data_IF_906784927691
#
_entry.id   IF_906784927691
#
_cell.length_a   1.000
_cell.length_b   1.000
_cell.length_c   1.000
_cell.angle_alpha   90.00
_cell.angle_beta   90.00
_cell.angle_gamma   90.00
#
_symmetry.space_group_name_H-M   'P 1'
#
loop_
_entity.id
_entity.type
_entity.pdbx_description
1 polymer ?
#
# COMPACT_ATOMS: atom_id res chain seq x y z
N UNK A 1 -18.03 -22.67 10.00
CA UNK A 1 -16.71 -21.83 8.38
C UNK A 1 -16.41 -20.78 9.46
N UNK A 2 -15.10 -20.66 9.47
CA UNK A 2 -14.05 -19.71 9.98
C UNK A 2 -14.67 -18.10 9.03
N UNK A 3 -15.06 -17.52 9.17
CA UNK A 3 -15.01 -15.97 8.78
C UNK A 3 -14.39 -15.40 8.44
N UNK A 4 -13.10 -15.83 7.79
CA UNK A 4 -11.67 -14.74 7.95
C UNK A 4 -11.80 -14.26 6.34
N UNK A 5 -11.49 -12.99 5.85
CA UNK A 5 -10.98 -12.60 5.05
C UNK A 5 -9.63 -12.71 4.90
N UNK A 6 -8.99 -12.94 3.60
CA UNK A 6 -7.29 -12.84 3.24
C UNK A 6 -7.04 -11.65 2.05
N UNK A 7 -6.05 -11.18 2.25
CA UNK A 7 -5.49 -10.51 1.74
C UNK A 7 -4.19 -10.28 1.52
N UNK A 8 -3.19 -10.35 0.69
CA UNK A 8 -1.74 -10.31 0.10
C UNK A 8 -1.15 -9.48 -0.51
N UNK A 9 -0.58 -8.81 -0.01
CA UNK A 9 0.58 -8.09 -0.98
C UNK A 9 0.79 -8.10 -1.78
N UNK A 10 0.69 -7.22 -2.97
CA UNK A 10 1.47 -7.22 -4.76
C UNK A 10 1.94 -6.15 -4.60
N UNK A 11 3.42 -6.85 -5.03
CA UNK A 11 3.98 -5.27 -5.95
C UNK A 11 4.13 -4.72 -6.67
N UNK A 12 2.67 -5.32 -7.49
CA UNK A 12 2.29 -3.83 -8.26
C UNK A 12 2.15 -2.33 -8.09
N UNK A 13 1.57 -2.58 -6.22
CA UNK A 13 1.36 -0.66 -6.34
C UNK A 13 2.40 -0.26 -5.50
N UNK A 14 3.65 -1.11 -5.31
CA UNK A 14 4.64 -0.83 -5.09
C UNK A 14 5.72 -0.38 -6.92
N UNK A 15 5.49 -1.49 -7.40
CA UNK A 15 6.29 -0.61 -9.10
C UNK A 15 5.44 0.70 -9.39
N UNK A 16 4.16 0.79 -9.66
CA UNK A 16 3.89 2.09 -9.75
C UNK A 16 4.21 3.30 -8.44
N UNK A 17 4.12 3.01 -7.71
CA UNK A 17 4.70 4.13 -6.83
C UNK A 17 6.24 4.51 -6.66
N UNK A 18 7.24 4.24 -7.21
CA UNK A 18 8.54 3.52 -7.29
C UNK A 18 8.91 4.20 -8.82
N UNK A 19 7.98 3.78 -9.80
CA UNK A 19 8.63 3.41 -11.17
C UNK A 19 8.80 5.46 -12.00
N UNK A 20 8.11 6.33 -11.05
CA UNK A 20 8.25 7.59 -11.39
C UNK A 20 9.41 8.05 -10.96
N UNK A 21 9.48 7.97 -9.51
CA UNK A 21 11.23 8.17 -8.74
C UNK A 21 12.24 7.90 -9.89
N UNK A 22 12.33 6.51 -10.00
CA UNK A 22 13.06 5.80 -10.92
C UNK A 22 13.39 6.56 -12.24
N UNK A 23 12.44 6.96 -12.49
CA UNK A 23 12.28 7.22 -14.17
C UNK A 23 13.13 8.80 -13.98
N UNK A 24 12.53 9.80 -12.99
CA UNK A 24 13.29 10.98 -12.76
C UNK A 24 14.53 11.14 -12.18
N UNK A 25 14.95 9.80 -11.75
CA UNK A 25 16.84 9.99 -11.28
C UNK A 25 17.60 9.70 -12.20
N UNK A 26 16.76 8.62 -13.43
CA UNK A 26 17.35 8.42 -15.00
C UNK A 26 17.34 9.60 -15.52
N UNK A 27 16.84 10.44 -16.06
CA UNK A 27 16.80 11.90 -16.45
C UNK A 27 17.55 12.98 -15.77
N UNK A 28 17.48 12.97 -14.49
CA UNK A 28 18.93 13.79 -13.67
C UNK A 28 19.94 13.02 -13.80
N UNK A 29 20.24 12.03 -13.94
CA UNK A 29 21.58 11.13 -14.08
C UNK A 29 22.04 11.63 -15.44
N UNK A 30 21.38 11.29 -16.33
CA UNK A 30 21.14 11.82 -18.06
C UNK A 30 21.95 13.00 -17.81
N UNK A 31 20.87 14.23 -17.76
CA UNK A 31 21.86 14.98 -17.58
C UNK A 31 22.56 15.64 -17.04
N UNK A 32 23.13 15.48 -16.23
CA UNK A 32 24.37 15.61 -15.34
C UNK A 32 25.53 14.61 -16.32
N UNK A 33 25.57 13.66 -16.31
CA UNK A 33 26.50 12.62 -17.37
C UNK A 33 26.78 13.54 -18.51
N UNK A 34 25.77 14.20 -19.36
CA UNK A 34 25.91 14.85 -20.39
C UNK A 34 26.91 16.39 -20.08
N UNK A 35 26.43 17.05 -19.39
CA UNK A 35 26.88 18.33 -18.45
C UNK A 35 28.18 18.02 -18.60
N UNK A 36 28.44 16.99 -17.60
CA UNK A 36 30.33 16.22 -18.01
C UNK A 36 30.91 16.38 -19.17
N UNK A 37 30.09 15.31 -20.05
CA UNK A 37 30.38 15.11 -21.15
C UNK A 37 31.17 16.79 -21.83
N UNK A 38 29.86 17.87 -22.03
CA UNK A 38 30.75 18.65 -22.91
C UNK A 38 31.44 19.78 -22.39
N UNK A 39 31.15 19.60 -20.57
CA UNK A 39 32.17 20.89 -20.25
C UNK A 39 33.33 20.73 -19.41
N UNK A 40 33.40 19.15 -19.30
CA UNK A 40 34.13 18.99 -18.14
C UNK A 40 34.12 18.61 -16.42
N UNK A 41 32.80 19.59 -15.97
CA UNK A 41 33.32 20.05 -14.77
C UNK A 41 31.47 19.64 -14.97
N UNK A 42 30.88 19.95 -13.34
CA UNK A 42 29.54 19.91 -12.84
C UNK A 42 28.50 21.14 -12.49
N UNK A 43 29.17 21.80 -13.17
CA UNK A 43 28.69 23.53 -13.14
C UNK A 43 27.63 24.11 -13.37
N UNK A 44 26.44 22.88 -14.38
CA UNK A 44 25.16 23.19 -14.31
C UNK A 44 24.22 22.22 -13.29
N UNK A 45 24.48 21.55 -13.00
CA UNK A 45 23.95 20.76 -11.53
C UNK A 45 24.47 20.68 -10.44
N UNK A 46 26.17 20.82 -10.37
CA UNK A 46 26.37 20.86 -9.16
C UNK A 46 26.67 19.77 -7.70
N UNK A 47 26.73 20.39 -6.75
CA UNK A 47 26.69 19.07 -5.71
C UNK A 47 25.30 18.61 -5.47
N UNK A 48 24.49 19.83 -5.82
CA UNK A 48 23.12 19.71 -5.80
C UNK A 48 22.24 18.66 -6.00
N UNK A 49 22.74 18.12 -7.25
CA UNK A 49 21.94 16.97 -8.27
C UNK A 49 22.58 15.97 -7.72
N UNK A 50 23.90 15.85 -7.37
CA UNK A 50 24.63 14.55 -6.46
C UNK A 50 23.51 13.91 -5.41
N UNK A 51 23.36 15.05 -4.73
CA UNK A 51 22.30 15.08 -3.61
C UNK A 51 21.03 14.50 -3.49
N UNK A 52 20.67 15.38 -4.91
CA UNK A 52 19.41 14.08 -5.36
C UNK A 52 19.16 13.51 -5.72
N UNK A 53 20.12 12.95 -6.60
CA UNK A 53 20.23 10.79 -6.84
C UNK A 53 20.52 10.44 -5.93
N UNK A 54 20.95 11.04 -4.98
CA UNK A 54 21.44 10.19 -3.53
C UNK A 54 19.91 9.95 -3.02
N UNK A 55 19.31 10.66 -2.71
CA UNK A 55 18.48 11.00 -1.74
C UNK A 55 17.52 10.21 -2.71
N UNK A 56 16.60 10.30 -4.00
CA UNK A 56 15.89 9.41 -4.48
C UNK A 56 16.62 8.19 -4.49
N UNK A 57 17.90 7.76 -4.99
CA UNK A 57 18.08 5.94 -4.09
C UNK A 57 17.56 5.61 -3.12
N UNK A 58 17.83 6.87 -1.87
CA UNK A 58 17.59 6.56 -0.34
C UNK A 58 16.19 6.01 -0.78
N UNK A 59 15.25 7.12 -1.17
CA UNK A 59 14.07 7.09 -1.26
C UNK A 59 13.31 5.58 -1.83
N UNK A 60 13.68 5.32 -2.73
CA UNK A 60 13.60 3.96 -3.35
C UNK A 60 14.14 2.98 -2.65
N UNK A 61 15.56 2.87 -1.76
CA UNK A 61 15.53 1.43 -1.06
C UNK A 61 14.72 1.53 0.67
N UNK A 62 14.33 2.80 0.46
CA UNK A 62 13.24 2.68 1.59
C UNK A 62 12.09 2.11 1.53
N UNK A 63 11.61 2.91 0.23
CA UNK A 63 10.31 1.99 -0.17
C UNK A 63 9.55 0.76 -0.56
N UNK A 64 11.79 0.19 -0.94
CA UNK A 64 11.68 -1.40 -0.75
C UNK A 64 11.70 -2.23 0.61
N UNK A 65 12.46 -1.50 1.44
CA UNK A 65 12.78 -1.72 2.75
C UNK A 65 11.36 -2.19 4.14
N UNK A 66 10.90 -0.64 3.42
CA UNK A 66 9.60 -0.44 4.09
C UNK A 66 8.62 -1.89 3.75
N UNK A 67 8.37 -2.25 2.49
CA UNK A 67 7.65 -3.31 1.82
C UNK A 67 7.92 -4.21 2.47
N UNK A 68 9.13 -4.26 2.14
CA UNK A 68 9.95 -6.02 2.64
C UNK A 68 9.47 -6.71 3.91
N UNK A 69 9.47 -5.45 5.34
CA UNK A 69 9.32 -5.75 6.49
C UNK A 69 8.01 -6.16 7.03
N UNK A 70 6.88 -5.66 5.77
CA UNK A 70 5.32 -6.14 6.01
C UNK A 70 4.89 -7.41 5.81
N UNK A 71 3.62 -7.55 6.43
CA UNK A 71 3.35 -9.09 6.34
C UNK A 71 3.06 -9.51 4.41
N UNK A 72 3.45 -10.73 4.49
CA UNK A 72 3.00 -10.88 3.03
C UNK A 72 1.32 -11.39 2.93
N UNK A 73 1.11 -11.91 3.86
CA UNK A 73 -0.38 -11.98 4.17
C UNK A 73 -1.09 -11.89 5.39
N UNK A 74 -1.98 -10.76 5.29
CA UNK A 74 -3.06 -10.59 6.68
C UNK A 74 -4.41 -11.44 6.41
N UNK A 75 -4.99 -11.73 7.68
CA UNK A 75 -6.35 -12.19 7.65
C UNK A 75 -6.96 -11.53 8.82
N UNK A 76 -8.10 -11.02 8.27
CA UNK A 76 -9.26 -10.09 9.06
C UNK A 76 -9.78 -11.69 9.73
N UNK A 77 -9.87 -11.88 10.75
CA UNK A 77 -10.53 -12.74 11.52
C UNK A 77 -11.75 -11.79 12.37
N UNK A 78 -12.78 -12.01 11.48
CA UNK A 78 -14.56 -11.12 11.61
C UNK A 78 -15.10 -11.94 12.81
N UNK A 79 -14.65 -12.93 13.28
CA UNK A 79 -15.61 -13.99 14.62
C UNK A 79 -15.11 -13.21 15.40
N UNK A 80 -13.21 -13.21 16.06
CA UNK A 80 -12.83 -12.56 16.80
C UNK A 80 -12.30 -10.78 16.88
N UNK A 81 -12.83 -10.62 15.64
CA UNK A 81 -12.49 -8.75 15.33
C UNK A 81 -10.89 -8.99 15.58
N UNK A 82 -9.92 -9.77 14.27
CA UNK A 82 -8.79 -9.41 14.29
C UNK A 82 -8.22 -9.33 13.84
N UNK A 83 -7.34 -8.42 13.19
CA UNK A 83 -6.61 -8.43 12.02
C UNK A 83 -4.95 -9.36 12.30
N UNK A 84 -4.73 -10.46 11.82
CA UNK A 84 -3.90 -11.70 11.85
C UNK A 84 -2.72 -11.39 10.93
N UNK A 85 -1.30 -11.35 11.00
CA UNK A 85 -0.54 -11.72 10.17
C UNK A 85 -0.19 -12.96 9.82
N UNK A 86 -0.46 -13.63 8.59
CA UNK A 86 -0.66 -15.34 8.55
C UNK A 86 0.38 -15.49 8.38
N UNK A 87 1.52 -15.08 8.09
CA UNK A 87 2.87 -15.72 7.79
C UNK A 87 3.31 -16.29 9.13
N UNK A 88 2.73 -15.96 10.51
CA UNK A 88 3.26 -15.74 11.57
C UNK A 88 2.63 -16.08 12.64
N UNK A 89 1.01 -16.41 12.55
CA UNK A 89 0.22 -15.89 13.41
C UNK A 89 -0.21 -14.87 14.55
N UNK A 90 0.78 -14.42 14.23
CA UNK A 90 0.66 -12.83 15.28
C UNK A 90 -0.64 -11.97 14.98
N UNK A 91 -1.70 -12.06 16.33
CA UNK A 91 -2.32 -10.72 16.02
C UNK A 91 -1.66 -9.40 16.25
N UNK A 92 -1.74 -8.38 14.89
CA UNK A 92 -1.17 -7.07 14.85
C UNK A 92 -2.55 -6.15 15.22
N UNK A 93 -3.69 -6.25 15.44
CA UNK A 93 -4.23 -5.41 16.24
C UNK A 93 -5.93 -5.97 16.11
N UNK A 94 -7.11 -5.19 17.09
CA UNK A 94 -8.06 -5.83 17.28
C UNK A 94 -9.48 -4.57 16.90
N UNK A 95 -10.45 -4.98 16.30
CA UNK A 95 -11.73 -4.44 16.10
C UNK A 95 -12.94 -4.65 16.04
N UNK A 96 -13.79 -3.64 16.07
CA UNK A 96 -15.44 -3.59 16.61
C UNK A 96 -15.98 -3.61 15.08
N UNK A 97 -15.08 -2.57 13.97
CA UNK A 97 -15.42 -2.15 13.01
C UNK A 97 -14.56 -2.10 11.71
N UNK A 98 -14.98 -2.86 10.62
CA UNK A 98 -14.23 -3.19 9.39
C UNK A 98 -15.09 -2.53 8.25
N UNK A 99 -14.25 -1.52 7.91
CA UNK A 99 -15.03 -0.91 6.47
C UNK A 99 -14.21 -0.74 4.96
N UNK A 100 -14.57 -1.27 4.25
CA UNK A 100 -14.33 -1.38 3.09
C UNK A 100 -14.66 0.23 1.96
N UNK A 101 -13.26 0.47 1.68
CA UNK A 101 -13.58 1.92 0.89
C UNK A 101 -13.14 1.87 -0.61
N UNK A 102 -13.80 1.35 -1.58
CA UNK A 102 -13.58 1.25 -2.88
C UNK A 102 -14.35 1.85 -3.88
N UNK A 103 -13.86 1.95 -5.07
CA UNK A 103 -13.98 3.18 -5.80
C UNK A 103 -15.27 1.91 -6.88
N UNK A 104 -15.34 0.88 -6.86
CA UNK A 104 -16.69 -0.02 -7.04
C UNK A 104 -16.55 -1.76 -6.23
N UNK A 105 -17.75 -2.10 -6.05
CA UNK A 105 -17.97 -3.04 -5.68
C UNK A 105 -16.82 -4.55 -6.10
N UNK A 106 -17.10 -4.61 -7.91
CA UNK A 106 -16.39 -5.51 -8.61
C UNK A 106 -15.14 -5.36 -8.26
N UNK A 107 -13.97 -4.55 -7.47
CA UNK A 107 -12.73 -4.55 -7.37
C UNK A 107 -12.64 -5.16 -6.01
N UNK A 108 -10.80 -5.86 -6.30
CA UNK A 108 -10.31 -6.68 -5.49
C UNK A 108 -9.16 -5.85 -4.76
N UNK A 109 -9.09 -4.31 -4.75
CA UNK A 109 -8.33 -3.54 -4.28
C UNK A 109 -9.29 -2.55 -3.80
N UNK A 110 -9.16 -2.51 -2.31
CA UNK A 110 -10.46 -1.14 -1.88
C UNK A 110 -9.22 -0.76 -0.61
N UNK A 111 -9.49 0.37 0.38
CA UNK A 111 -8.75 0.99 0.93
C UNK A 111 -10.16 0.54 2.28
N UNK A 112 -9.05 -0.12 2.98
CA UNK A 112 -9.81 -0.84 4.35
C UNK A 112 -9.12 -0.35 5.87
N UNK A 113 -10.16 0.03 6.30
CA UNK A 113 -9.99 0.53 7.77
C UNK A 113 -10.71 -0.39 8.94
N UNK A 114 -10.17 -0.73 9.48
CA UNK A 114 -10.00 -1.22 10.89
C UNK A 114 -10.70 0.06 11.89
N UNK A 115 -11.87 -0.23 12.78
CA UNK A 115 -11.81 0.96 13.94
C UNK A 115 -12.09 -0.17 15.25
N UNK A 116 -11.84 0.46 16.41
CA UNK A 116 -12.42 -0.21 17.85
C UNK A 116 -13.13 1.35 18.53
N UNK A 117 -14.00 0.71 19.20
CA UNK A 117 -14.86 2.17 19.91
C UNK A 117 -15.01 3.54 19.11
N UNK A 118 -15.03 3.71 17.62
CA UNK A 118 -15.14 4.37 16.55
C UNK A 118 -14.21 5.35 16.44
N UNK A 119 -12.65 4.84 17.10
CA UNK A 119 -11.35 5.29 16.74
C UNK A 119 -10.53 4.17 15.67
N UNK A 120 -9.98 4.97 14.71
CA UNK A 120 -9.02 4.09 13.40
C UNK A 120 -7.49 3.37 14.51
N UNK A 121 -7.70 2.13 14.35
CA UNK A 121 -6.75 1.19 15.31
C UNK A 121 -5.95 0.75 14.30
N UNK A 122 -6.30 0.88 12.81
CA UNK A 122 -5.71 0.19 11.50
C UNK A 122 -5.94 0.87 10.22
N UNK A 123 -5.14 0.60 9.42
CA UNK A 123 -5.47 1.43 8.02
C UNK A 123 -4.37 -0.01 6.83
N UNK A 124 -5.06 -0.57 6.16
CA UNK A 124 -4.60 -1.61 5.66
C UNK A 124 -3.91 -0.89 4.44
N UNK A 125 -2.79 -0.97 3.65
CA UNK A 125 -2.02 0.41 2.94
C UNK A 125 -2.67 -0.67 1.44
N UNK A 126 -2.27 0.39 0.83
CA UNK A 126 -3.21 -0.48 -0.89
C UNK A 126 -2.74 -0.84 -1.71
N UNK A 127 -1.24 -2.08 -1.10
CA UNK A 127 -0.44 -3.15 -2.10
C UNK A 127 -1.14 -4.14 -1.25
N UNK A 128 -2.06 -4.50 -0.49
CA UNK A 128 -2.90 -5.67 0.17
C UNK A 128 -3.80 -5.33 -1.10
N UNK A 129 -4.21 -6.81 -1.83
CA UNK A 129 -5.11 -7.17 -2.32
C UNK A 129 -6.31 -8.08 -2.07
N UNK A 130 -7.16 -7.75 -2.49
CA UNK A 130 -8.25 -8.97 -1.22
C UNK A 130 -8.39 -10.68 -2.49
N UNK A 131 -8.41 -11.35 -1.43
CA UNK A 131 -8.67 -12.68 -2.36
C UNK A 131 -9.91 -12.69 -3.38
N UNK A 132 -10.50 -12.04 -2.98
CA UNK A 132 -12.20 -12.00 -3.15
C UNK A 132 -12.13 -10.41 -3.77
N UNK A 133 -13.23 -10.16 -4.84
CA UNK A 133 -14.36 -8.44 -4.63
C UNK A 133 -14.99 -8.70 -3.85
N UNK A 134 -14.74 -7.19 -3.34
CA UNK A 134 -15.74 -6.54 -2.39
C UNK A 134 -17.19 -7.01 -2.22
N UNK A 135 -17.48 -7.19 -3.37
CA UNK A 135 -18.96 -7.62 -3.74
C UNK A 135 -19.38 -8.91 -2.60
N UNK A 136 -18.45 -9.73 -2.99
CA UNK A 136 -18.46 -11.61 -3.02
C UNK A 136 -18.21 -11.21 -1.72
N UNK A 137 -17.13 -10.86 -0.80
CA UNK A 137 -17.24 -10.39 0.56
C UNK A 137 -17.93 -9.80 1.24
N UNK A 138 -18.92 -8.97 0.94
CA UNK A 138 -20.15 -8.30 1.77
C UNK A 138 -21.29 -9.52 1.12
N UNK A 139 -21.57 -10.14 0.43
CA UNK A 139 -22.46 -11.22 -0.09
C UNK A 139 -22.10 -12.23 0.95
N UNK A 140 -20.72 -12.56 0.78
CA UNK A 140 -20.77 -14.10 2.08
C UNK A 140 -20.50 -13.35 3.61
N UNK A 141 -20.62 -12.49 4.00
CA UNK A 141 -20.63 -11.60 5.35
C UNK A 141 -21.67 -10.88 5.49
N UNK A 142 -22.47 -11.01 5.03
CA UNK A 142 -23.69 -10.19 5.23
C UNK A 142 -24.57 -9.96 6.43
N UNK A 143 -24.41 -11.05 7.29
CA UNK A 143 -24.60 -11.60 8.15
C UNK A 143 -23.96 -11.01 9.18
N UNK A 144 -22.98 -10.26 9.43
CA UNK A 144 -22.26 -9.98 10.23
C UNK A 144 -22.28 -8.36 10.15
N UNK A 145 -22.97 -7.99 11.22
CA UNK A 145 -22.67 -6.10 11.60
C UNK A 145 -21.46 -5.43 11.26
N UNK A 146 -20.02 -6.30 11.62
CA UNK A 146 -18.96 -5.63 11.23
C UNK A 146 -18.64 -5.11 10.39
N UNK A 147 -19.02 -5.84 9.44
CA UNK A 147 -18.50 -5.41 8.00
C UNK A 147 -19.23 -4.15 7.31
N UNK A 148 -18.66 -3.19 7.00
CA UNK A 148 -19.29 -1.81 6.23
C UNK A 148 -18.94 -1.97 4.64
N UNK A 149 -19.62 -1.39 4.00
CA UNK A 149 -19.08 -0.81 2.92
C UNK A 149 -19.24 0.93 2.73
N UNK A 150 -18.13 1.52 2.10
CA UNK A 150 -18.12 2.98 2.23
C UNK A 150 -18.08 3.24 0.60
N UNK A 151 -18.49 3.84 -0.17
CA UNK A 151 -18.32 3.97 -1.47
C UNK A 151 -17.37 5.22 -1.47
N UNK A 152 -16.51 5.26 -1.96
CA UNK A 152 -15.53 6.38 -1.85
C UNK A 152 -16.43 7.23 -3.44
N UNK A 153 -17.35 7.68 -3.10
CA UNK A 153 -17.92 8.44 -4.40
C UNK A 153 -16.91 9.60 -4.75
N UNK A 154 -16.19 9.52 -5.79
CA UNK A 154 -15.59 10.74 -6.95
C UNK A 154 -16.80 11.93 -7.31
N UNK A 155 -17.05 12.52 -5.76
CA UNK A 155 -17.73 14.13 -5.89
C UNK A 155 -17.09 14.58 -7.14
N UNK A 156 -17.78 14.88 -8.15
CA UNK A 156 -17.25 16.07 -9.33
C UNK A 156 -16.48 16.95 -9.13
#
# INVERSE_FOLDING_TARGET
>A
MQAVIELEKTRESLVKSMAMTIIVLAILSFFMLSDYQQTGELAGFGWLGIAALVAGVIAVAQQVYYFSREPQRLHLDLEQGQVINADNQQTLATFDELTFFALSPNKMHALIECSKQGKMVMRLKRHYQLNLKVSDILAKYSKQDLVKLKFIGLTK
#
